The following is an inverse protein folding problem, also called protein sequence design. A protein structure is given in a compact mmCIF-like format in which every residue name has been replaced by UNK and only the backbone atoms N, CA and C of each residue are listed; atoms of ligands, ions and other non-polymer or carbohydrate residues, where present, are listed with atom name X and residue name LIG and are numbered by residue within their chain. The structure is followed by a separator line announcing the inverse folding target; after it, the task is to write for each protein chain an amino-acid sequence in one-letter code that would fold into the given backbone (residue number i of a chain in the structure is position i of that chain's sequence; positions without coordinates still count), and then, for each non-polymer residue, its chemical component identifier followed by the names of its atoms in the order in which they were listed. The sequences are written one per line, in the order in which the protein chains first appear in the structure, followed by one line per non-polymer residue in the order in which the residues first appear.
data_IF_527662806823
#
_entry.id   IF_527662806823
#
_cell.length_a   1.000
_cell.length_b   1.000
_cell.length_c   1.000
_cell.angle_alpha   90.00
_cell.angle_beta   90.00
_cell.angle_gamma   90.00
#
_symmetry.space_group_name_H-M   'P 1'
#
loop_
_entity.id
_entity.type
_entity.pdbx_description
1 polymer ?
#
# COMPACT_ATOMS: atom_id res chain seq x y z
N UNK A 1 -5.09 -8.42 18.09
CA UNK A 1 -6.25 -7.57 17.69
C UNK A 1 -7.21 -7.53 16.63
N UNK A 2 -7.99 -8.67 16.18
CA UNK A 2 -8.62 -8.74 14.96
C UNK A 2 -9.18 -6.99 14.26
N UNK A 3 -9.32 -6.99 13.39
CA UNK A 3 -9.90 -5.90 12.82
C UNK A 3 -9.89 -5.00 11.36
N UNK A 4 -9.07 -4.65 11.03
CA UNK A 4 -8.62 -4.34 9.34
C UNK A 4 -6.84 -5.41 8.90
N UNK A 5 -7.10 -5.42 8.52
CA UNK A 5 -5.85 -6.25 7.58
C UNK A 5 -5.29 -5.01 6.63
N UNK A 6 -3.98 -4.90 7.28
CA UNK A 6 -3.49 -3.63 6.23
C UNK A 6 -3.50 -3.71 4.71
N UNK A 7 -4.37 -2.84 4.52
CA UNK A 7 -4.79 -3.13 2.76
C UNK A 7 -3.58 -3.51 1.93
N UNK A 8 -2.43 -2.73 2.19
CA UNK A 8 -1.24 -4.06 1.47
C UNK A 8 -1.01 -5.23 1.81
N UNK A 9 -1.05 -6.02 2.68
CA UNK A 9 -1.42 -7.39 2.99
C UNK A 9 -2.73 -7.67 2.61
N UNK A 10 -3.81 -7.35 2.30
CA UNK A 10 -4.87 -7.50 1.65
C UNK A 10 -4.75 -7.57 0.48
N UNK A 11 -4.17 -7.02 -0.76
CA UNK A 11 -3.99 -6.95 -2.20
C UNK A 11 -2.49 -7.87 -1.79
N UNK A 12 -1.62 -8.55 -1.14
CA UNK A 12 -0.80 -9.53 -1.19
C UNK A 12 -1.36 -10.94 -1.51
N UNK A 13 -2.53 -10.98 -0.11
CA UNK A 13 -2.99 -12.55 0.20
C UNK A 13 -4.29 -12.47 -1.35
N UNK A 14 -4.66 -11.47 -1.91
CA UNK A 14 -6.24 -11.43 -2.91
C UNK A 14 -4.93 -11.93 -4.55
N UNK A 15 -3.61 -11.67 -4.61
CA UNK A 15 -2.51 -11.79 -5.76
C UNK A 15 -2.39 -12.43 -5.30
N UNK A 16 -2.45 -14.04 -4.15
CA UNK A 16 -1.39 -14.91 -3.91
C UNK A 16 -0.21 -14.78 -3.51
N UNK A 17 0.58 -13.75 -3.24
CA UNK A 17 1.94 -13.17 -3.33
C UNK A 17 2.31 -13.62 -1.69
N UNK A 18 3.72 -13.98 -1.83
CA UNK A 18 4.64 -14.08 -0.52
C UNK A 18 4.87 -12.50 -0.40
N UNK A 19 5.13 -11.83 0.92
CA UNK A 19 6.22 -10.73 1.40
C UNK A 19 7.17 -10.42 0.18
N UNK A 20 8.01 -11.77 -0.02
CA UNK A 20 9.20 -11.36 -0.90
C UNK A 20 8.85 -11.36 -1.89
N UNK A 21 7.87 -11.76 -2.83
CA UNK A 21 7.18 -11.66 -4.37
C UNK A 21 6.56 -10.27 -4.29
N UNK A 22 5.66 -9.86 -3.68
CA UNK A 22 5.63 -8.11 -3.67
C UNK A 22 6.53 -7.37 -3.01
N UNK A 23 7.40 -7.59 -2.47
CA UNK A 23 8.69 -6.84 -2.44
C UNK A 23 9.75 -6.66 -3.86
N UNK A 24 9.78 -7.67 -4.41
CA UNK A 24 10.66 -8.05 -5.83
C UNK A 24 9.87 -7.09 -6.86
N UNK A 25 8.26 -7.26 -6.69
CA UNK A 25 7.25 -6.43 -7.54
C UNK A 25 7.48 -4.68 -7.52
N UNK A 26 7.62 -4.42 -6.06
CA UNK A 26 7.71 -3.40 -5.50
C UNK A 26 8.73 -2.82 -5.43
N UNK A 27 10.42 -3.49 -6.08
CA UNK A 27 11.41 -3.02 -5.91
C UNK A 27 11.94 -2.73 -4.30
N UNK A 28 11.34 -3.04 -3.24
CA UNK A 28 11.86 -3.28 -1.88
C UNK A 28 12.28 -4.34 -1.25
N UNK A 29 12.59 -3.98 -0.25
CA UNK A 29 12.81 -5.19 0.74
C UNK A 29 11.78 -6.28 1.00
N UNK A 30 12.12 -7.13 1.30
CA UNK A 30 10.76 -8.00 2.31
C UNK A 30 10.41 -7.56 3.87
N UNK A 31 11.44 -7.20 4.63
CA UNK A 31 11.48 -6.53 5.90
C UNK A 31 10.81 -4.99 5.97
N UNK A 32 10.61 -4.48 4.89
CA UNK A 32 10.04 -3.42 4.56
C UNK A 32 8.48 -3.69 4.17
N UNK A 33 8.44 -4.11 4.05
CA UNK A 33 6.97 -5.15 3.48
C UNK A 33 6.27 -5.31 4.47
N UNK A 34 7.19 -6.28 5.63
CA UNK A 34 6.84 -6.49 6.67
C UNK A 34 6.20 -5.47 8.09
N UNK A 35 7.12 -4.23 7.83
CA UNK A 35 6.89 -3.00 8.71
C UNK A 35 5.92 -2.42 7.84
N UNK A 36 5.66 -2.18 6.95
CA UNK A 36 4.22 -1.73 5.93
C UNK A 36 3.11 -2.95 6.58
N UNK A 37 2.99 -3.80 6.30
CA UNK A 37 1.68 -4.56 6.79
C UNK A 37 1.22 -4.71 8.29
N UNK A 38 2.39 -4.56 9.11
CA UNK A 38 2.19 -4.50 10.29
C UNK A 38 1.44 -2.82 10.73
N UNK A 39 2.02 -1.83 9.98
CA UNK A 39 1.48 -0.62 10.41
C UNK A 39 2.76 0.13 11.28
N UNK A 40 3.97 -0.53 11.01
CA UNK A 40 5.11 -0.08 12.42
C UNK A 40 5.92 1.17 11.38
N UNK A 41 5.09 1.47 10.21
CA UNK A 41 5.59 2.23 9.20
C UNK A 41 5.30 2.51 8.02
N UNK A 42 4.92 4.20 8.10
CA UNK A 42 3.87 4.42 6.90
C UNK A 42 5.01 4.10 5.56
N UNK A 43 4.30 4.04 4.60
CA UNK A 43 5.13 4.49 3.33
C UNK A 43 5.36 5.56 2.41
N UNK A 44 6.55 5.96 2.44
CA UNK A 44 6.97 7.50 2.15
C UNK A 44 6.58 7.70 1.21
N UNK A 45 6.45 8.86 0.37
CA UNK A 45 5.42 9.55 -0.44
C UNK A 45 5.80 8.99 -1.94
N UNK A 46 6.91 8.75 -1.98
CA UNK A 46 7.50 8.11 -3.44
C UNK A 46 7.04 6.92 -3.47
N UNK A 47 7.20 5.79 -2.62
CA UNK A 47 6.65 4.49 -2.47
C UNK A 47 4.76 4.58 -2.18
N UNK A 48 4.16 5.14 -1.90
CA UNK A 48 2.49 5.27 -1.99
C UNK A 48 2.97 5.52 -3.77
N UNK A 49 3.04 6.19 -4.34
CA UNK A 49 2.85 6.57 -5.45
C UNK A 49 3.30 5.13 -6.52
N UNK A 50 4.42 4.56 -6.11
CA UNK A 50 5.01 3.45 -6.38
C UNK A 50 4.02 1.90 -6.41
N UNK A 51 3.70 2.03 -5.35
CA UNK A 51 2.49 1.17 -4.94
C UNK A 51 1.45 1.08 -5.98
N UNK A 52 0.62 2.49 -6.04
CA UNK A 52 -0.08 2.67 -6.30
C UNK A 52 -0.31 1.79 -7.85
N UNK A 53 1.05 2.71 -8.46
CA UNK A 53 1.33 2.34 -10.02
C UNK A 53 1.48 0.91 -10.30
N UNK A 54 2.03 0.28 -9.39
CA UNK A 54 2.42 -1.09 -9.48
C UNK A 54 1.14 -1.79 -9.15
N UNK A 55 0.33 -1.74 -8.76
CA UNK A 55 -0.63 -2.28 -8.37
C UNK A 55 -2.28 -2.22 -9.49
N UNK A 56 -1.56 -1.33 -10.41
CA UNK A 56 -2.79 -0.60 -10.95
C UNK A 56 -4.04 0.46 -10.68
N UNK A 57 -3.09 0.86 -9.57
CA UNK A 57 -4.59 2.02 -9.24
C UNK A 57 -4.88 0.79 -8.03
N UNK A 58 -5.27 -0.16 -7.69
CA UNK A 58 -6.09 -0.87 -6.85
C UNK A 58 -5.84 -0.63 -5.02
N UNK A 59 -4.50 -0.18 -4.90
CA UNK A 59 -4.34 0.53 -3.88
C UNK A 59 -3.65 1.91 -4.41
N UNK A 60 -4.98 2.54 -3.87
CA UNK A 60 -4.64 3.93 -4.03
C UNK A 60 -3.64 4.81 -2.92
N UNK A 61 -2.79 5.62 -3.79
CA UNK A 61 -1.92 6.91 -2.70
C UNK A 61 -2.38 7.36 -1.82
N UNK A 62 -3.66 7.97 -2.08
CA UNK A 62 -4.56 8.75 -0.57
C UNK A 62 -4.73 8.04 0.23
N UNK A 63 -5.07 6.92 0.39
CA UNK A 63 -5.12 6.01 1.02
C UNK A 63 -4.20 5.40 1.93
N UNK A 64 -3.10 5.45 1.21
CA UNK A 64 -1.70 5.25 1.74
C UNK A 64 -1.20 6.49 2.79
N UNK A 65 -1.69 7.58 2.43
CA UNK A 65 -1.00 8.82 2.58
C UNK A 65 -2.05 9.97 2.22
N UNK A 66 -3.15 9.92 3.22
CA UNK A 66 -4.31 10.93 2.94
C UNK A 66 -3.82 12.45 3.47
N UNK A 67 -2.78 12.46 4.30
CA UNK A 67 -2.29 13.60 4.62
C UNK A 67 -1.39 14.42 3.51
N UNK A 68 -1.05 13.44 2.91
CA UNK A 68 -0.14 14.42 1.11
C UNK A 68 -1.07 14.41 0.29
N UNK A 69 -1.71 13.75 -0.08
CA UNK A 69 -2.47 13.26 -1.47
C UNK A 69 -3.72 13.80 -1.41
N UNK A 70 -4.56 14.34 -0.13
CA UNK A 70 -6.04 14.84 0.10
C UNK A 70 -6.67 13.20 0.14
N UNK A 71 -7.87 13.92 0.48
CA UNK A 71 -9.15 13.28 0.01
C UNK A 71 -9.83 13.22 -0.91
N UNK A 72 -9.88 12.66 -2.18
CA UNK A 72 -10.40 13.33 -3.20
C UNK A 72 -11.93 13.93 -2.58
N UNK A 73 -12.08 15.07 -3.12
CA UNK A 73 -13.53 15.58 -2.74
C UNK A 73 -14.11 15.57 -4.03
N UNK A 74 -14.90 14.74 -4.13
CA UNK A 74 -16.07 14.19 -4.93
C UNK A 74 -16.40 15.77 -5.52
N UNK A 75 -16.05 15.98 -6.58
CA UNK A 75 -16.17 17.86 -7.48
C UNK A 75 -17.43 17.34 -7.81
N UNK A 76 -19.31 16.98 -7.19
CA UNK A 76 -20.20 16.78 -7.87
C UNK A 76 -20.17 18.16 -8.76
N UNK A 77 -20.39 17.91 -10.36
CA UNK A 77 -20.55 18.35 -11.01
C UNK A 77 -22.20 18.15 -11.37
#
# INVERSE_FOLDING_TARGET
MLGVMDIIAQYRIAQGLTQQQLADRLGVSQPLICLLESGMRRPSPLLAIQIERKTGGVINRQILRPDLFGVAEIVAA
#
